data_IF_338321236584
#
_entry.id   IF_338321236584
#
_cell.length_a   1.000
_cell.length_b   1.000
_cell.length_c   1.000
_cell.angle_alpha   90.00
_cell.angle_beta   90.00
_cell.angle_gamma   90.00
#
_symmetry.space_group_name_H-M   'P 1'
#
loop_
_entity.id
_entity.type
_entity.pdbx_description
1 polymer ?
#
# COMPACT_ATOMS: atom_id res chain seq x y z
N UNK A 1 -25.66 -5.37 -11.61
CA UNK A 1 -23.90 -5.27 -11.51
C UNK A 1 -23.20 -5.07 -10.52
N UNK A 2 -22.97 -6.78 -10.89
CA UNK A 2 -21.99 -6.50 -9.45
C UNK A 2 -20.90 -5.50 -8.73
N UNK A 3 -20.82 -5.09 -7.73
CA UNK A 3 -19.62 -4.14 -7.51
C UNK A 3 -18.29 -5.47 -7.76
N UNK A 4 -17.17 -4.17 -8.35
CA UNK A 4 -15.77 -4.67 -7.93
C UNK A 4 -15.42 -4.78 -7.15
N UNK A 5 -14.92 -5.68 -6.29
CA UNK A 5 -14.22 -5.30 -4.75
C UNK A 5 -12.96 -5.58 -4.98
N UNK A 6 -11.65 -4.80 -4.85
CA UNK A 6 -10.44 -4.19 -4.61
C UNK A 6 -10.45 -5.66 -3.50
N UNK A 7 -9.44 -6.24 -3.31
CA UNK A 7 -8.65 -6.95 -1.95
C UNK A 7 -7.94 -6.03 -1.33
N UNK A 8 -7.34 -4.73 -2.22
CA UNK A 8 -5.99 -4.04 -1.14
C UNK A 8 -7.38 -2.99 -0.82
N UNK A 9 -8.09 -2.38 -0.95
CA UNK A 9 -9.63 -1.75 -0.38
C UNK A 9 -9.95 -2.37 0.60
N UNK A 10 -10.75 -3.17 0.12
CA UNK A 10 -10.97 -4.36 1.08
C UNK A 10 -10.23 -4.39 2.60
N UNK A 11 -8.86 -4.77 2.56
CA UNK A 11 -7.79 -4.72 3.55
C UNK A 11 -8.07 -3.53 4.70
N UNK A 12 -8.03 -2.15 4.04
CA UNK A 12 -7.90 -1.11 4.45
C UNK A 12 -9.54 -0.82 4.99
N UNK A 13 -10.51 -1.48 4.41
CA UNK A 13 -12.30 -0.60 4.87
C UNK A 13 -12.56 -1.75 5.94
N UNK A 14 -12.11 -3.06 6.08
CA UNK A 14 -12.16 -3.74 7.25
C UNK A 14 -11.24 -2.82 8.32
N UNK A 15 -10.15 -2.54 8.49
CA UNK A 15 -9.37 -1.59 9.69
C UNK A 15 -10.65 -0.62 9.98
N UNK A 16 -11.05 -0.21 8.93
CA UNK A 16 -11.61 1.34 9.41
C UNK A 16 -12.93 0.89 9.97
N UNK A 17 -13.66 0.14 9.68
CA UNK A 17 -14.55 -0.68 10.01
C UNK A 17 -14.48 -0.69 11.38
N UNK A 18 -13.52 -1.97 11.60
CA UNK A 18 -13.11 -2.42 13.06
C UNK A 18 -12.95 -1.41 14.35
N UNK A 19 -12.08 -0.33 13.87
CA UNK A 19 -11.98 1.07 14.44
C UNK A 19 -13.44 1.90 14.89
N UNK A 20 -13.97 2.11 14.08
CA UNK A 20 -15.29 2.74 14.30
C UNK A 20 -15.96 1.88 15.29
N UNK A 21 -16.36 0.34 15.20
CA UNK A 21 -17.49 -0.44 16.11
C UNK A 21 -16.59 -0.25 17.62
N UNK A 22 -15.32 -0.32 17.28
CA UNK A 22 -14.67 -0.13 19.12
C UNK A 22 -14.61 1.03 19.67
N UNK A 23 -15.14 2.21 18.55
CA UNK A 23 -15.46 3.67 19.35
C UNK A 23 -16.74 3.69 19.47
N UNK A 24 -17.79 2.46 19.16
CA UNK A 24 -19.29 2.86 19.10
C UNK A 24 -19.70 2.86 18.20
N UNK A 25 -19.50 4.06 17.20
CA UNK A 25 -20.16 4.73 16.16
C UNK A 25 -20.98 3.97 14.85
N UNK A 26 -21.99 4.67 14.66
CA UNK A 26 -22.32 3.83 13.85
C UNK A 26 -21.84 4.55 12.20
N UNK A 27 -22.07 4.20 11.09
CA UNK A 27 -21.63 4.30 9.67
C UNK A 27 -22.10 5.72 9.30
N UNK A 28 -23.41 6.20 10.26
CA UNK A 28 -23.89 7.53 9.43
C UNK A 28 -23.43 8.73 10.68
N UNK A 29 -23.05 8.25 11.62
CA UNK A 29 -22.36 8.79 12.96
C UNK A 29 -20.68 9.34 12.32
N UNK A 30 -19.87 8.52 12.07
CA UNK A 30 -19.19 8.30 11.08
C UNK A 30 -19.18 9.12 9.94
N UNK A 31 -19.99 9.39 8.83
CA UNK A 31 -20.17 9.87 7.74
C UNK A 31 -20.43 11.11 8.08
N UNK A 32 -20.86 11.20 8.77
CA UNK A 32 -21.52 13.03 9.11
C UNK A 32 -20.16 13.89 10.13
N UNK A 33 -19.40 13.39 10.28
CA UNK A 33 -17.99 13.77 11.22
C UNK A 33 -17.10 14.08 10.08
N UNK A 34 -17.28 13.41 9.02
CA UNK A 34 -16.43 13.34 7.97
C UNK A 34 -16.91 14.49 7.04
N UNK A 35 -17.99 14.41 7.00
CA UNK A 35 -18.69 15.64 5.60
C UNK A 35 -18.74 14.71 4.30
N UNK A 36 -19.05 13.45 4.90
CA UNK A 36 -19.24 12.39 3.35
C UNK A 36 -20.57 11.72 3.80
N UNK A 37 -21.05 11.18 2.76
CA UNK A 37 -22.12 10.04 2.32
C UNK A 37 -22.06 8.97 3.25
N UNK A 38 -23.08 8.23 3.98
CA UNK A 38 -23.25 7.28 4.11
C UNK A 38 -23.13 5.94 3.23
N UNK A 39 -23.46 6.16 2.33
CA UNK A 39 -23.10 5.13 0.59
C UNK A 39 -21.51 5.17 0.63
N UNK A 40 -21.11 6.56 0.39
CA UNK A 40 -19.71 6.70 0.41
C UNK A 40 -18.57 6.00 1.25
N UNK A 41 -18.92 6.27 2.86
CA UNK A 41 -18.35 5.07 3.94
C UNK A 41 -18.38 3.88 3.95
N UNK A 42 -19.95 3.41 3.44
CA UNK A 42 -19.88 1.83 3.23
C UNK A 42 -19.80 1.55 2.12
N UNK A 43 -19.31 2.29 1.08
CA UNK A 43 -18.26 1.61 -0.45
C UNK A 43 -17.18 1.87 -0.22
N UNK A 44 -16.55 2.66 0.88
CA UNK A 44 -15.03 2.62 1.62
C UNK A 44 -14.73 1.31 2.08
N UNK A 45 -15.62 1.14 3.53
CA UNK A 45 -15.75 -0.27 4.47
C UNK A 45 -15.41 -1.48 3.81
N UNK A 46 -16.09 -1.82 2.46
CA UNK A 46 -16.57 -2.85 1.57
C UNK A 46 -15.13 -3.07 0.44
N UNK A 47 -14.62 -1.92 0.81
CA UNK A 47 -13.17 -2.34 -0.52
C UNK A 47 -14.05 -1.86 -2.01
N UNK A 48 -14.89 -1.10 -2.21
CA UNK A 48 -15.57 -0.71 -3.63
C UNK A 48 -15.08 0.47 -3.59
N UNK A 49 -14.98 1.26 -2.80
CA UNK A 49 -13.97 2.72 -3.37
C UNK A 49 -12.71 2.70 -2.70
N UNK A 50 -12.16 3.78 -3.18
CA UNK A 50 -10.80 3.71 -2.50
C UNK A 50 -11.03 5.07 -1.77
N UNK A 51 -10.59 4.98 -0.78
CA UNK A 51 -10.01 5.87 0.43
C UNK A 51 -9.03 6.67 -0.12
N UNK A 52 -9.29 8.06 -0.07
CA UNK A 52 -8.34 8.80 -0.29
C UNK A 52 -7.32 9.36 0.71
N UNK A 53 -5.80 9.89 0.46
CA UNK A 53 -5.01 9.73 1.74
C UNK A 53 -5.37 11.46 2.47
N UNK A 54 -6.00 12.07 1.99
CA UNK A 54 -7.22 13.21 3.13
C UNK A 54 -7.69 12.30 3.60
N UNK A 55 -8.83 11.99 3.42
CA UNK A 55 -9.74 10.98 3.77
C UNK A 55 -8.98 10.07 5.02
N UNK A 56 -8.30 9.61 4.66
CA UNK A 56 -7.69 8.09 5.60
C UNK A 56 -7.35 8.98 6.98
N UNK A 57 -6.46 10.83 7.01
CA UNK A 57 -5.87 11.51 7.86
C UNK A 57 -7.22 11.76 8.83
N UNK A 58 -8.33 12.07 7.99
CA UNK A 58 -9.49 12.69 8.51
C UNK A 58 -10.07 11.64 9.59
N UNK A 59 -10.26 10.34 8.59
CA UNK A 59 -10.64 9.36 9.77
C UNK A 59 -9.83 9.09 11.20
N UNK A 60 -8.35 9.60 10.95
CA UNK A 60 -7.24 9.12 12.14
C UNK A 60 -7.99 10.05 13.28
N UNK A 61 -8.26 11.47 12.67
CA UNK A 61 -8.38 12.65 13.37
C UNK A 61 -9.88 12.15 14.28
N UNK A 62 -11.18 11.43 13.39
CA UNK A 62 -12.01 11.60 13.99
C UNK A 62 -12.42 10.09 15.26
N UNK A 63 -11.70 9.16 14.99
CA UNK A 63 -11.42 8.10 15.48
C UNK A 63 -9.79 8.37 16.81
N UNK A 64 -9.51 8.96 16.81
CA UNK A 64 -8.52 9.52 17.33
C UNK A 64 -7.71 8.37 17.39
N UNK A 65 -6.76 7.81 16.50
CA UNK A 65 -6.52 6.50 15.75
C UNK A 65 -4.55 6.99 15.81
N UNK A 66 -4.51 7.94 16.04
CA UNK A 66 -2.94 8.62 16.17
C UNK A 66 -2.05 8.22 14.65
N UNK A 67 -2.67 8.20 13.84
CA UNK A 67 -2.04 8.07 12.57
C UNK A 67 -2.31 6.57 11.99
N UNK A 68 -2.98 5.56 12.86
CA UNK A 68 -2.83 4.77 12.16
C UNK A 68 -3.49 4.10 11.00
N UNK A 69 -4.72 4.49 10.63
CA UNK A 69 -5.34 4.65 9.64
C UNK A 69 -4.72 4.85 8.37
N UNK A 70 -4.05 6.46 8.54
CA UNK A 70 -3.19 6.66 7.50
C UNK A 70 -1.75 5.87 7.35
N UNK A 71 -1.59 5.79 8.13
CA UNK A 71 -0.36 4.10 7.99
C UNK A 71 -0.36 3.23 7.27
N UNK A 72 -1.79 2.99 7.60
CA UNK A 72 -2.74 1.67 6.69
C UNK A 72 -2.76 2.22 5.79
N UNK A 73 -3.23 3.04 5.49
CA UNK A 73 -3.54 3.70 3.89
C UNK A 73 -2.24 3.75 3.44
N UNK A 74 -0.77 3.78 3.75
CA UNK A 74 0.35 4.39 3.03
C UNK A 74 0.62 2.33 3.01
N UNK A 75 0.82 1.91 3.91
CA UNK A 75 1.04 0.22 3.83
C UNK A 75 0.75 -0.45 2.65
N UNK A 76 -0.67 -0.06 2.45
CA UNK A 76 -1.61 -0.52 1.46
C UNK A 76 -0.75 0.07 0.39
N UNK A 77 -1.59 1.78 0.20
CA UNK A 77 -1.13 2.26 -1.31
C UNK A 77 0.62 2.40 -1.74
N UNK A 78 1.49 2.78 -0.71
CA UNK A 78 2.35 3.30 -1.28
C UNK A 78 3.61 2.22 -1.15
N UNK A 79 3.24 0.83 -0.92
CA UNK A 79 4.04 -0.81 -0.59
C UNK A 79 3.13 -0.95 -2.35
N UNK A 80 3.04 -0.39 -3.42
CA UNK A 80 2.48 -0.90 -4.79
C UNK A 80 4.17 -1.01 -5.51
N UNK A 81 5.07 -0.97 -4.80
CA UNK A 81 6.51 -1.07 -5.73
C UNK A 81 6.88 -2.35 -5.39
N UNK A 82 6.96 -3.35 -4.61
CA UNK A 82 7.13 -4.62 -4.48
C UNK A 82 5.45 -5.37 -4.35
N UNK A 83 5.97 -6.52 -5.34
CA UNK A 83 4.90 -7.37 -5.48
C UNK A 83 4.12 -8.32 -3.95
N UNK A 84 3.22 -8.30 -3.53
CA UNK A 84 2.72 -8.53 -2.43
C UNK A 84 3.90 -10.04 -1.39
N UNK A 85 4.23 -10.87 -2.38
CA UNK A 85 5.20 -12.08 -1.92
C UNK A 85 6.42 -11.64 -1.73
N UNK A 86 6.68 -9.96 -2.15
CA UNK A 86 8.24 -9.47 -1.71
C UNK A 86 8.32 -8.73 -0.73
N UNK A 87 7.17 -8.14 -0.27
CA UNK A 87 6.89 -7.48 1.44
C UNK A 87 8.09 -8.00 2.49
N UNK A 88 7.28 -9.51 2.29
CA UNK A 88 7.71 -9.82 3.46
C UNK A 88 9.69 -10.39 3.58
N UNK A 89 9.89 -10.66 2.18
CA UNK A 89 11.45 -10.49 1.95
C UNK A 89 12.41 -9.29 2.34
N UNK A 90 11.54 -8.10 1.82
CA UNK A 90 11.97 -6.78 2.27
C UNK A 90 12.36 -6.66 3.64
N UNK A 91 11.33 -7.29 4.74
CA UNK A 91 11.77 -7.12 6.04
C UNK A 91 12.50 -8.22 6.73
N UNK A 92 13.03 -9.26 6.30
CA UNK A 92 13.82 -10.16 6.52
C UNK A 92 15.14 -9.93 5.93
N UNK A 93 14.95 -9.52 4.75
CA UNK A 93 16.46 -8.83 3.89
C UNK A 93 16.94 -7.50 5.28
N UNK A 94 16.74 -6.66 6.00
CA UNK A 94 16.69 -5.70 6.49
C UNK A 94 17.72 -6.12 7.87
N UNK A 95 16.61 -7.25 8.40
CA UNK A 95 17.56 -8.04 9.54
C UNK A 95 18.23 -8.76 9.60
N UNK A 96 18.60 -9.15 8.71
CA UNK A 96 19.72 -10.23 7.82
C UNK A 96 21.20 -9.51 8.03
N UNK A 97 21.97 -10.44 9.07
CA UNK A 97 23.49 -10.50 8.81
C UNK A 97 23.97 -10.08 7.62
N UNK A 98 23.35 -11.59 6.96
CA UNK A 98 24.13 -11.93 5.74
C UNK A 98 22.93 -12.39 4.47
N UNK A 99 23.31 -12.68 3.37
CA UNK A 99 22.08 -12.47 2.30
C UNK A 99 22.95 -13.70 1.24
N UNK A 100 22.81 -14.71 1.09
CA UNK A 100 23.13 -15.33 0.45
C UNK A 100 22.24 -15.70 -0.98
N UNK A 101 22.63 -15.45 -2.14
CA UNK A 101 21.47 -15.50 -3.22
C UNK A 101 22.17 -15.93 -4.49
N UNK A 102 21.45 -16.68 -5.26
CA UNK A 102 22.38 -17.46 -6.14
C UNK A 102 20.99 -16.94 -7.31
N UNK A 103 21.70 -16.03 -8.74
CA UNK A 103 21.19 -15.98 -9.91
C UNK A 103 21.75 -16.61 -11.21
N UNK A 104 21.09 -16.89 -11.96
CA UNK A 104 21.60 -17.69 -13.14
C UNK A 104 22.13 -16.94 -14.70
N UNK A 105 21.13 -16.35 -14.87
CA UNK A 105 21.43 -15.08 -15.44
C UNK A 105 21.53 -13.49 -15.05
N UNK A 106 20.83 -12.80 -14.15
CA UNK A 106 21.23 -11.65 -13.82
C UNK A 106 21.90 -11.05 -12.94
N UNK A 107 22.05 -10.07 -12.36
CA UNK A 107 22.63 -9.03 -11.23
C UNK A 107 21.68 -9.44 -9.88
N UNK A 108 21.92 -9.71 -8.98
CA UNK A 108 21.27 -9.93 -7.52
C UNK A 108 20.69 -8.66 -7.37
N UNK A 109 19.08 -8.14 -7.07
CA UNK A 109 18.81 -6.92 -7.08
C UNK A 109 18.98 -5.84 -6.04
N UNK A 110 20.38 -6.21 -5.49
CA UNK A 110 20.78 -5.14 -4.33
C UNK A 110 22.26 -4.99 -5.21
N UNK A 111 22.79 -5.77 -5.72
CA UNK A 111 23.99 -5.06 -6.40
C UNK A 111 23.51 -4.50 -8.31
N UNK A 112 22.25 -4.03 -8.39
CA UNK A 112 22.00 -3.66 -9.41
C UNK A 112 22.25 -1.96 -9.82
N UNK A 113 22.52 -1.30 -10.84
CA UNK A 113 22.78 0.21 -10.88
C UNK A 113 21.25 0.76 -10.97
N UNK A 114 21.04 1.81 -10.95
CA UNK A 114 20.10 2.62 -11.14
C UNK A 114 19.29 2.36 -12.90
N UNK A 115 20.27 2.31 -13.66
CA UNK A 115 20.25 2.21 -15.09
C UNK A 115 19.72 0.52 -15.53
N UNK A 116 20.80 -0.81 -15.03
CA UNK A 116 20.34 -1.79 -14.69
C UNK A 116 18.91 -2.06 -14.72
N UNK A 117 18.14 -1.74 -13.21
CA UNK A 117 17.18 -1.82 -12.40
C UNK A 117 16.29 -1.61 -13.49
N UNK A 118 16.50 0.21 -14.24
CA UNK A 118 15.38 0.58 -15.09
C UNK A 118 15.04 -0.27 -16.62
N UNK A 119 16.14 -1.10 -17.38
CA UNK A 119 15.92 -1.67 -18.22
C UNK A 119 15.29 -2.78 -17.99
N UNK A 120 16.04 -3.57 -16.36
CA UNK A 120 15.19 -5.13 -16.13
C UNK A 120 13.34 -5.24 -15.94
N UNK A 121 13.22 -4.17 -15.19
CA UNK A 121 11.75 -3.58 -14.60
C UNK A 121 11.28 -3.57 -16.07
N UNK A 122 11.36 -2.10 -17.15
CA UNK A 122 11.23 -2.44 -18.33
C UNK A 122 10.14 -3.61 -19.08
N UNK A 123 11.53 -4.36 -18.73
CA UNK A 123 11.35 -5.98 -20.15
C UNK A 123 10.30 -6.79 -18.86
N UNK A 124 10.46 -6.39 -17.80
CA UNK A 124 9.37 -7.35 -17.10
C UNK A 124 7.88 -7.01 -17.10
N UNK A 125 8.12 -5.72 -17.96
CA UNK A 125 6.43 -5.19 -17.37
C UNK A 125 6.60 -3.98 -18.66
N UNK A 126 6.14 -4.33 -20.12
CA UNK A 126 6.20 -3.60 -21.32
C UNK A 126 4.98 -2.94 -20.84
N UNK A 127 4.07 -3.09 -20.60
CA UNK A 127 2.82 -1.82 -20.02
C UNK A 127 2.78 -0.62 -19.21
N UNK A 128 4.02 -1.01 -18.16
CA UNK A 128 3.62 0.01 -16.75
C UNK A 128 4.00 1.31 -17.43
N UNK A 129 3.46 1.98 -16.85
CA UNK A 129 4.00 3.94 -17.15
C UNK A 129 5.11 4.17 -16.50
N UNK A 130 6.29 5.19 -17.17
CA UNK A 130 7.34 5.69 -16.64
C UNK A 130 7.39 5.75 -15.58
N UNK A 131 5.82 6.50 -14.58
CA UNK A 131 6.35 6.79 -13.52
C UNK A 131 6.14 5.37 -12.39
N UNK A 132 5.34 4.75 -12.84
CA UNK A 132 5.30 3.41 -12.31
C UNK A 132 6.63 2.16 -12.62
N UNK A 133 7.35 2.68 -13.74
CA UNK A 133 9.14 2.22 -13.69
C UNK A 133 9.66 2.78 -12.67
N UNK A 134 9.32 4.12 -12.62
CA UNK A 134 10.52 5.35 -11.56
C UNK A 134 10.56 4.57 -10.09
N UNK A 135 8.67 4.71 -10.04
CA UNK A 135 8.76 4.03 -8.54
C UNK A 135 9.18 3.00 -8.04
N UNK A 136 9.46 2.14 -9.13
CA UNK A 136 9.79 0.82 -8.82
C UNK A 136 11.29 0.23 -8.29
N UNK A 137 11.83 1.10 -9.48
CA UNK A 137 13.34 1.59 -9.68
C UNK A 137 14.33 2.19 -8.47
N UNK A 138 13.55 3.18 -7.84
CA UNK A 138 13.68 3.92 -6.40
C UNK A 138 13.32 3.02 -5.04
N UNK A 139 11.96 2.25 -4.97
CA UNK A 139 12.36 1.09 -4.48
C UNK A 139 13.21 0.45 -4.36
N UNK A 140 13.79 -0.14 -5.70
CA UNK A 140 15.25 -0.96 -5.62
C UNK A 140 16.36 -0.21 -5.33
N UNK A 141 16.60 0.70 -5.07
CA UNK A 141 17.83 1.47 -4.89
C UNK A 141 17.37 1.74 -3.45
N UNK A 142 16.65 2.44 -3.02
CA UNK A 142 16.19 2.28 -1.63
C UNK A 142 16.57 0.97 -0.67
N UNK A 143 16.59 0.00 -1.16
CA UNK A 143 16.95 -1.04 -0.45
C UNK A 143 18.21 -1.12 0.01
N UNK A 144 19.08 -0.58 -1.06
CA UNK A 144 20.90 -0.96 -0.79
C UNK A 144 21.38 0.51 -0.27
N UNK A 145 20.52 1.34 0.44
CA UNK A 145 21.34 1.86 1.60
C UNK A 145 20.45 1.31 3.11
N UNK A 146 20.26 0.29 3.55
CA UNK A 146 20.02 -0.46 4.35
C UNK A 146 21.18 -1.49 5.10
#
# INVERSE_FOLDING_TARGET
MADRVNPHWLKLGSQIRLLREAQGLSQAQLSQALNISQAMLSAVERGIRNCKPDLAAQIDHVLNTGGKVRRLWEINHTNSAFPHWFRDIVQLQRAASEIWEFQIALIPGLLQTKEYARTRIQLSQPTASVEEIDQKVRARLDRQST
#
